data_IF_872079277088
#
_entry.id   IF_872079277088
#
_cell.length_a   1.000
_cell.length_b   1.000
_cell.length_c   1.000
_cell.angle_alpha   90.00
_cell.angle_beta   90.00
_cell.angle_gamma   90.00
#
_symmetry.space_group_name_H-M   'P 1'
#
loop_
_entity.id
_entity.type
_entity.pdbx_description
1 polymer ?
#
# COMPACT_ATOMS: atom_id res chain seq x y z
N UNK A 1 67.14 -7.50 14.62
CA UNK A 1 66.39 -6.44 14.89
C UNK A 1 65.79 -6.86 16.52
N UNK A 2 65.85 -7.05 17.48
CA UNK A 2 64.78 -7.71 18.74
C UNK A 2 63.07 -7.59 18.15
N UNK A 3 62.43 -8.44 18.73
CA UNK A 3 61.44 -8.86 17.92
C UNK A 3 60.37 -7.89 18.59
N UNK A 4 59.77 -6.97 17.89
CA UNK A 4 58.89 -6.10 18.83
C UNK A 4 57.35 -6.54 19.38
N UNK A 5 57.37 -7.46 20.34
CA UNK A 5 56.33 -7.80 20.79
C UNK A 5 55.30 -6.45 21.04
N UNK A 6 54.09 -7.16 21.38
CA UNK A 6 52.99 -5.97 21.11
C UNK A 6 52.76 -4.64 20.57
N UNK A 7 52.88 -4.88 19.33
CA UNK A 7 52.49 -4.17 18.00
C UNK A 7 50.77 -3.93 17.99
N UNK A 8 50.11 -3.07 17.83
CA UNK A 8 48.62 -3.11 17.74
C UNK A 8 48.22 -3.53 16.53
N UNK A 9 47.41 -4.42 15.81
CA UNK A 9 47.07 -5.29 14.81
C UNK A 9 47.11 -4.22 13.63
N UNK A 10 46.86 -2.82 13.28
CA UNK A 10 46.97 -2.15 12.40
C UNK A 10 48.46 -1.96 12.17
N UNK A 11 49.21 -1.72 13.23
CA UNK A 11 50.57 -1.54 13.07
C UNK A 11 51.56 -2.76 12.11
N UNK A 12 51.09 -4.13 12.91
CA UNK A 12 51.71 -5.23 12.31
C UNK A 12 51.51 -5.11 11.20
N UNK A 13 50.23 -4.81 10.68
CA UNK A 13 49.78 -5.06 8.83
C UNK A 13 50.22 -4.33 8.18
N UNK A 14 50.80 -3.10 8.60
CA UNK A 14 51.38 -1.99 7.86
C UNK A 14 52.76 -2.00 7.45
N UNK A 15 53.43 -3.48 8.01
CA UNK A 15 54.49 -3.63 7.64
C UNK A 15 54.54 -5.48 6.96
N UNK A 16 53.30 -5.61 6.85
CA UNK A 16 53.21 -6.71 6.17
C UNK A 16 52.15 -6.48 4.65
N UNK A 17 52.11 -7.57 3.95
CA UNK A 17 51.26 -7.03 2.42
C UNK A 17 50.03 -7.12 2.87
N UNK A 18 49.49 -7.61 3.97
CA UNK A 18 47.93 -7.66 4.26
C UNK A 18 47.03 -6.41 3.74
N UNK A 19 45.52 -7.12 3.72
CA UNK A 19 45.06 -8.44 3.33
C UNK A 19 45.29 -9.18 2.24
N UNK A 20 46.49 -9.22 1.30
CA UNK A 20 46.72 -9.92 -0.05
C UNK A 20 47.39 -11.03 0.81
N UNK A 21 47.51 -12.46 -0.12
CA UNK A 21 47.89 -13.07 0.57
C UNK A 21 49.16 -13.40 0.34
N UNK A 22 50.14 -14.61 0.78
CA UNK A 22 51.65 -14.63 0.73
C UNK A 22 51.78 -15.12 -0.57
N UNK A 23 50.71 -15.83 -1.05
CA UNK A 23 51.57 -16.17 -2.39
C UNK A 23 51.49 -14.83 -3.85
N UNK A 24 50.83 -13.70 -3.23
CA UNK A 24 50.65 -12.76 -4.16
C UNK A 24 51.76 -11.27 -4.81
N UNK A 25 52.23 -11.58 -5.65
CA UNK A 25 53.16 -10.32 -5.97
C UNK A 25 52.85 -9.48 -5.36
N UNK A 26 51.60 -8.92 -5.44
CA UNK A 26 51.26 -7.26 -5.55
C UNK A 26 51.51 -6.49 -6.47
N UNK A 27 51.50 -6.84 -7.59
CA UNK A 27 52.48 -6.16 -8.47
C UNK A 27 51.27 -6.77 -9.73
N UNK A 28 50.85 -5.31 -10.89
CA UNK A 28 49.62 -5.07 -11.38
C UNK A 28 50.38 -5.72 -13.03
N UNK A 29 49.23 -6.16 -13.74
CA UNK A 29 49.46 -7.24 -15.07
C UNK A 29 50.55 -6.53 -15.66
N UNK A 30 50.72 -5.35 -15.45
CA UNK A 30 51.63 -4.74 -16.45
C UNK A 30 53.74 -4.61 -15.50
N UNK A 31 53.50 -4.67 -14.24
CA UNK A 31 54.58 -4.86 -13.54
C UNK A 31 54.95 -2.90 -13.47
N UNK A 32 54.39 -2.43 -13.47
CA UNK A 32 54.00 -0.74 -13.57
C UNK A 32 54.04 -0.40 -12.06
N UNK A 33 53.31 -1.10 -11.25
CA UNK A 33 52.72 -0.27 -9.86
C UNK A 33 52.91 -2.04 -8.82
N UNK A 34 53.13 -1.30 -7.75
CA UNK A 34 53.01 -2.30 -6.40
C UNK A 34 52.68 -1.74 -5.21
N UNK A 35 51.30 -2.77 -4.91
CA UNK A 35 50.56 -2.28 -4.22
C UNK A 35 51.45 -1.67 -2.59
N UNK A 36 51.43 -0.52 -2.17
CA UNK A 36 52.59 -0.49 -0.98
C UNK A 36 51.65 -1.54 0.67
N UNK A 37 52.77 -1.55 1.03
CA UNK A 37 52.29 -2.54 2.42
C UNK A 37 51.74 -1.52 3.32
N UNK A 38 51.55 -0.34 3.69
CA UNK A 38 51.04 0.25 4.18
C UNK A 38 50.04 0.72 3.77
N UNK A 39 49.33 0.71 2.52
CA UNK A 39 48.43 0.98 2.37
C UNK A 39 47.00 0.52 2.74
N UNK A 40 46.95 -0.83 2.80
CA UNK A 40 45.72 -1.15 2.78
C UNK A 40 45.88 -2.14 4.51
N UNK A 41 45.72 -1.83 5.48
CA UNK A 41 45.79 -2.49 6.86
C UNK A 41 45.25 -3.14 7.67
N UNK A 42 43.84 -3.32 6.97
CA UNK A 42 42.54 -4.77 7.48
C UNK A 42 41.98 -4.58 6.35
N UNK A 43 41.47 -5.52 6.30
CA UNK A 43 40.12 -5.64 5.33
C UNK A 43 39.13 -7.24 5.72
N UNK A 44 37.59 -6.55 5.81
CA UNK A 44 36.59 -7.73 5.88
C UNK A 44 35.43 -7.79 4.51
N UNK A 45 35.50 -8.91 3.73
CA UNK A 45 34.54 -9.05 2.62
C UNK A 45 33.19 -9.90 3.05
N UNK A 46 32.40 -9.28 3.71
CA UNK A 46 31.48 -10.23 3.69
C UNK A 46 30.77 -11.08 2.11
N UNK A 47 30.31 -12.38 2.08
CA UNK A 47 30.30 -12.68 0.89
C UNK A 47 28.87 -13.42 1.13
N UNK A 48 27.46 -13.82 0.58
CA UNK A 48 26.45 -14.00 1.04
C UNK A 48 26.69 -15.73 0.29
N UNK A 49 26.34 -16.21 1.71
CA UNK A 49 26.29 -17.60 1.77
C UNK A 49 26.02 -18.86 1.08
N UNK A 50 24.81 -18.18 0.41
CA UNK A 50 24.27 -19.08 -1.37
C UNK A 50 24.85 -19.07 -2.23
N UNK A 51 25.56 -17.70 -2.39
CA UNK A 51 26.63 -17.54 -3.85
C UNK A 51 27.84 -18.54 -3.63
N UNK A 52 27.32 -20.28 -4.29
CA UNK A 52 28.59 -21.07 -4.14
C UNK A 52 30.24 -20.48 -4.78
N UNK A 53 30.85 -20.05 -4.15
CA UNK A 53 31.72 -18.88 -4.63
C UNK A 53 32.87 -19.59 -3.73
N UNK A 54 34.65 -19.76 -5.01
CA UNK A 54 35.64 -20.36 -4.91
C UNK A 54 36.50 -19.08 -3.93
N UNK A 55 36.24 -18.93 -2.81
CA UNK A 55 37.37 -18.07 -2.09
C UNK A 55 38.45 -17.42 -2.20
N UNK A 56 39.35 -18.96 -3.25
CA UNK A 56 40.43 -18.08 -3.56
C UNK A 56 41.01 -17.68 -4.99
N UNK A 57 39.61 -17.11 -5.40
CA UNK A 57 39.61 -16.53 -6.70
C UNK A 57 39.35 -14.69 -6.11
N UNK A 58 39.20 -14.20 -5.27
CA UNK A 58 39.23 -13.35 -4.60
C UNK A 58 40.85 -11.98 -5.07
N UNK A 59 40.17 -11.25 -5.51
CA UNK A 59 41.42 -10.28 -5.49
C UNK A 59 41.39 -8.74 -5.61
N UNK A 60 41.77 -7.96 -5.21
CA UNK A 60 42.20 -6.87 -5.91
C UNK A 60 41.99 -6.70 -7.26
N UNK A 61 41.19 -6.36 -7.92
CA UNK A 61 40.71 -6.16 -9.45
C UNK A 61 41.65 -5.06 -9.55
N UNK A 62 41.44 -3.84 -9.43
CA UNK A 62 41.70 -2.55 -9.86
C UNK A 62 41.90 -1.53 -8.56
N UNK A 63 43.06 -0.82 -8.74
CA UNK A 63 43.58 0.37 -7.95
C UNK A 63 43.27 1.78 -8.66
N UNK A 64 42.51 2.66 -8.72
CA UNK A 64 42.15 4.06 -9.73
C UNK A 64 42.88 5.08 -8.66
N UNK A 65 44.11 6.11 -8.55
CA UNK A 65 44.28 6.70 -7.96
C UNK A 65 44.26 8.21 -9.11
N UNK A 66 43.34 9.19 -8.26
CA UNK A 66 42.98 10.20 -8.90
C UNK A 66 43.86 10.98 -8.13
N UNK A 67 43.82 12.56 -8.41
CA UNK A 67 44.43 13.43 -7.31
C UNK A 67 43.55 14.19 -6.31
N UNK A 68 42.07 13.63 -6.37
CA UNK A 68 41.07 13.65 -5.33
C UNK A 68 40.76 12.93 -4.43
N UNK A 69 41.45 11.35 -5.15
CA UNK A 69 40.56 10.58 -4.68
C UNK A 69 41.48 9.15 -5.33
N UNK A 70 41.23 7.90 -4.09
CA UNK A 70 42.04 6.48 -4.58
C UNK A 70 40.24 5.52 -4.83
N UNK A 71 40.23 4.75 -5.54
CA UNK A 71 39.20 4.04 -5.74
C UNK A 71 39.72 2.31 -5.54
N UNK A 72 39.09 1.54 -5.24
CA UNK A 72 39.70 0.09 -4.73
C UNK A 72 38.60 -1.04 -5.92
N UNK A 73 38.73 -1.35 -6.13
CA UNK A 73 37.67 -2.80 -6.52
C UNK A 73 38.53 -3.64 -6.42
N UNK A 74 37.39 -4.65 -5.74
CA UNK A 74 37.36 -6.09 -5.60
C UNK A 74 37.04 -6.76 -6.58
N UNK A 75 37.36 -8.22 -6.72
CA UNK A 75 36.57 -8.91 -7.82
C UNK A 75 36.98 -10.17 -7.34
N UNK A 76 36.18 -11.10 -8.06
CA UNK A 76 36.31 -12.65 -7.80
C UNK A 76 36.47 -13.19 -9.31
N UNK A 77 36.95 -14.12 -9.83
CA UNK A 77 37.76 -14.35 -10.77
C UNK A 77 37.37 -13.44 -12.41
N UNK A 78 37.70 -12.21 -12.29
CA UNK A 78 37.78 -11.05 -13.02
C UNK A 78 36.65 -9.85 -13.10
N UNK A 79 35.44 -10.48 -12.86
CA UNK A 79 34.05 -9.62 -12.16
C UNK A 79 34.29 -9.36 -11.20
N UNK A 80 34.09 -7.58 -10.96
CA UNK A 80 33.49 -6.92 -10.22
C UNK A 80 32.78 -7.20 -9.25
N UNK A 81 33.32 -7.23 -7.62
CA UNK A 81 32.33 -7.47 -6.85
C UNK A 81 31.63 -6.76 -5.77
N UNK A 82 32.98 -5.76 -5.43
CA UNK A 82 32.68 -4.36 -4.45
C UNK A 82 33.78 -3.39 -4.84
N UNK A 83 32.97 -2.16 -4.24
CA UNK A 83 33.74 -1.03 -4.74
C UNK A 83 34.02 -0.30 -3.66
N UNK A 84 34.85 0.76 -3.47
CA UNK A 84 35.06 1.83 -2.43
C UNK A 84 35.93 2.73 -2.54
N UNK A 85 35.13 3.96 -2.73
CA UNK A 85 36.13 5.56 -3.06
C UNK A 85 36.51 6.24 -1.95
N UNK A 86 37.90 6.15 -1.62
CA UNK A 86 38.42 7.15 -0.40
C UNK A 86 38.96 8.58 -1.12
N UNK A 87 38.23 9.64 -0.58
CA UNK A 87 38.48 10.89 -0.83
C UNK A 87 39.61 11.35 -0.21
N UNK A 88 40.85 11.74 -1.12
CA UNK A 88 41.99 12.39 -0.07
C UNK A 88 41.45 13.62 1.07
N UNK A 89 40.41 14.79 0.45
CA UNK A 89 40.40 15.40 1.60
C UNK A 89 39.75 15.72 2.66
N UNK A 90 39.29 14.41 2.71
CA UNK A 90 38.74 13.60 4.46
C UNK A 90 39.01 12.47 4.55
N UNK A 91 40.39 12.33 4.06
CA UNK A 91 41.10 11.14 4.16
C UNK A 91 41.61 10.96 6.06
N UNK A 92 41.25 10.14 6.52
CA UNK A 92 41.93 9.95 8.29
C UNK A 92 43.02 8.54 8.17
N UNK A 93 44.44 8.56 8.49
CA UNK A 93 44.72 7.41 8.78
C UNK A 93 44.18 6.16 9.67
N UNK A 94 44.18 4.76 9.20
CA UNK A 94 44.09 4.16 10.05
C UNK A 94 42.25 3.89 9.97
N UNK A 95 41.72 4.45 9.49
CA UNK A 95 39.96 4.92 9.49
C UNK A 95 39.21 3.58 8.68
N UNK A 96 38.58 3.12 9.15
CA UNK A 96 37.63 2.18 8.45
C UNK A 96 36.62 2.99 7.30
N UNK A 97 36.68 2.50 6.37
CA UNK A 97 35.82 2.78 4.85
C UNK A 97 34.98 1.86 4.67
N UNK A 98 33.89 1.52 3.97
CA UNK A 98 33.30 0.59 3.64
C UNK A 98 33.22 0.42 1.98
N UNK A 99 33.71 -1.31 1.73
CA UNK A 99 33.19 -1.75 0.55
C UNK A 99 31.44 -1.32 0.12
N UNK A 100 30.88 -1.35 -0.86
CA UNK A 100 30.11 -1.41 -1.54
C UNK A 100 29.68 -2.25 -2.37
N UNK A 101 29.24 -3.35 -2.16
CA UNK A 101 28.61 -4.28 -3.68
C UNK A 101 28.60 -3.59 -4.88
N UNK A 102 28.89 -4.57 -6.03
CA UNK A 102 28.13 -4.18 -7.22
C UNK A 102 27.38 -4.73 -8.25
N UNK A 103 26.82 -4.68 -9.12
CA UNK A 103 25.84 -5.87 -9.86
C UNK A 103 25.53 -6.91 -9.23
N UNK A 104 25.84 -8.20 -8.72
CA UNK A 104 24.99 -9.36 -8.27
C UNK A 104 25.45 -9.95 -6.84
N UNK A 105 26.79 -8.93 -6.29
CA UNK A 105 26.76 -8.79 -5.21
C UNK A 105 26.32 -7.45 -4.52
N UNK A 106 25.22 -6.95 -4.86
CA UNK A 106 24.61 -5.60 -4.15
C UNK A 106 24.51 -5.62 -2.85
N UNK A 107 24.26 -7.23 -2.24
CA UNK A 107 24.58 -7.23 -0.81
C UNK A 107 25.53 -7.22 -0.01
N UNK A 108 26.82 -7.17 -0.69
CA UNK A 108 28.01 -7.09 -0.05
C UNK A 108 28.70 -5.86 0.10
N UNK A 109 28.64 -6.06 1.83
CA UNK A 109 28.99 -4.73 2.79
C UNK A 109 30.52 -5.05 3.25
N UNK A 110 31.15 -4.50 3.14
CA UNK A 110 32.78 -4.71 3.24
C UNK A 110 33.08 -3.95 4.42
N UNK A 111 34.16 -4.01 4.85
CA UNK A 111 35.34 -2.88 5.39
C UNK A 111 36.61 -2.90 4.90
N UNK A 112 37.46 -2.07 4.50
CA UNK A 112 38.78 -1.84 4.17
C UNK A 112 39.38 -0.89 5.47
N UNK A 113 40.44 -0.82 5.63
CA UNK A 113 41.01 0.08 6.95
C UNK A 113 42.58 0.91 5.80
N UNK A 114 42.17 1.81 5.84
CA UNK A 114 43.86 2.53 5.03
C UNK A 114 44.59 2.90 6.09
N UNK A 115 45.91 2.41 5.84
CA UNK A 115 46.97 3.03 6.76
C UNK A 115 47.48 4.37 6.13
N UNK A 116 47.77 4.58 5.44
CA UNK A 116 49.09 5.93 4.89
C UNK A 116 48.40 5.70 2.95
N UNK A 117 48.25 7.37 2.38
CA UNK A 117 48.16 7.25 1.13
C UNK A 117 49.52 7.64 0.49
N UNK A 118 50.11 7.98 1.99
CA UNK A 118 51.85 9.17 1.41
C UNK A 118 52.59 8.22 -0.11
N UNK A 119 52.81 6.84 -0.20
CA UNK A 119 53.18 5.78 -1.17
C UNK A 119 52.52 5.71 -2.36
N UNK A 120 51.17 5.28 -2.05
CA UNK A 120 50.32 5.33 -3.19
C UNK A 120 49.56 6.24 -4.00
N UNK A 121 50.03 7.75 -4.00
CA UNK A 121 49.62 8.85 -4.00
C UNK A 121 50.56 9.56 -4.98
N UNK A 122 51.99 8.66 -5.24
CA UNK A 122 52.83 9.01 -5.23
C UNK A 122 52.65 8.47 -7.42
N UNK A 123 51.87 7.80 -7.62
CA UNK A 123 51.72 6.97 -8.47
C UNK A 123 50.21 6.88 -9.30
N UNK A 124 49.93 8.11 -10.29
CA UNK A 124 48.40 8.54 -10.79
C UNK A 124 48.24 7.62 -11.77
N UNK A 125 47.38 7.06 -11.93
CA UNK A 125 46.89 5.86 -12.74
C UNK A 125 45.74 4.98 -12.23
N UNK A 126 45.68 4.14 -13.54
CA UNK A 126 44.23 2.87 -12.69
C UNK A 126 45.29 1.87 -13.34
N UNK A 127 45.44 0.71 -12.19
CA UNK A 127 46.27 -0.25 -12.31
C UNK A 127 45.41 -1.45 -11.94
N UNK A 128 45.45 -2.63 -13.16
CA UNK A 128 44.60 -3.85 -12.95
C UNK A 128 45.61 -4.85 -12.34
N UNK A 129 44.63 -5.72 -12.12
CA UNK A 129 45.34 -6.64 -11.17
C UNK A 129 45.11 -8.44 -11.34
N UNK A 130 45.68 -9.62 -11.74
CA UNK A 130 45.09 -10.52 -12.28
C UNK A 130 44.84 -11.34 -10.62
N UNK A 131 44.50 -12.35 -10.08
CA UNK A 131 44.80 -13.41 -9.10
C UNK A 131 46.08 -13.41 -8.79
N UNK A 132 47.37 -13.60 -9.54
CA UNK A 132 48.51 -13.84 -9.13
C UNK A 132 49.06 -12.84 -8.63
N UNK A 133 48.59 -11.49 -9.03
CA UNK A 133 48.79 -9.89 -8.56
C UNK A 133 48.43 -9.24 -7.32
N UNK A 134 46.69 -9.68 -7.02
CA UNK A 134 46.07 -9.17 -6.47
C UNK A 134 45.06 -10.02 -5.01
N UNK A 135 45.69 -11.31 -4.96
CA UNK A 135 45.23 -12.20 -4.25
C UNK A 135 45.04 -11.59 -2.93
N UNK A 136 43.86 -12.09 -2.46
CA UNK A 136 43.30 -11.48 -0.70
C UNK A 136 43.27 -12.68 -0.08
N UNK A 137 43.79 -12.83 1.08
CA UNK A 137 43.86 -14.02 1.85
C UNK A 137 42.39 -14.14 2.03
N UNK A 138 41.96 -15.46 2.35
CA UNK A 138 40.77 -16.11 2.71
C UNK A 138 40.46 -15.89 3.63
N UNK A 139 40.94 -15.53 4.70
CA UNK A 139 40.47 -15.70 6.48
C UNK A 139 39.65 -14.15 6.33
N UNK A 140 40.20 -13.39 5.35
CA UNK A 140 39.74 -11.56 5.02
C UNK A 140 37.66 -12.18 4.43
N UNK A 141 37.35 -13.64 3.91
CA UNK A 141 36.19 -13.24 3.16
C UNK A 141 35.18 -14.07 4.63
N UNK A 142 34.36 -13.59 4.46
CA UNK A 142 33.44 -14.10 5.66
C UNK A 142 32.23 -14.47 4.91
N UNK A 143 31.36 -15.63 5.38
CA UNK A 143 30.24 -15.92 5.15
C UNK A 143 29.16 -15.03 5.77
N UNK A 144 28.40 -14.01 5.18
CA UNK A 144 27.17 -13.97 5.46
C UNK A 144 26.00 -14.33 5.49
N UNK A 145 25.52 -14.62 6.76
CA UNK A 145 24.52 -15.63 7.01
C UNK A 145 22.87 -14.73 7.41
N UNK A 146 23.10 -13.44 7.10
CA UNK A 146 21.94 -12.52 7.31
C UNK A 146 20.95 -12.60 6.16
N UNK A 147 19.27 -12.94 6.29
CA UNK A 147 17.87 -12.91 5.62
C UNK A 147 17.51 -11.76 5.07
N UNK A 148 18.69 -10.69 5.32
CA UNK A 148 17.91 -9.34 4.88
C UNK A 148 19.09 -8.41 4.44
N UNK A 149 19.27 -8.00 3.07
CA UNK A 149 20.82 -7.64 3.12
C UNK A 149 20.76 -5.97 2.61
N UNK A 150 18.83 -5.34 1.88
CA UNK A 150 18.99 -4.70 1.85
C UNK A 150 17.14 -4.25 2.25
N UNK A 151 16.68 -3.27 1.91
CA UNK A 151 15.42 -2.84 2.19
C UNK A 151 15.00 -1.54 0.78
N UNK A 152 14.29 -1.53 0.57
CA UNK A 152 14.11 -0.40 -0.09
C UNK A 152 12.32 -0.35 -0.30
N UNK A 153 11.84 0.99 -0.75
CA UNK A 153 10.78 1.78 -0.77
C UNK A 153 9.96 1.34 -2.06
N UNK A 154 9.01 0.73 -2.04
CA UNK A 154 8.09 0.13 -3.20
C UNK A 154 6.98 1.64 -3.63
N UNK A 155 7.05 2.05 -4.82
CA UNK A 155 5.87 2.77 -5.17
C UNK A 155 5.79 2.46 -6.54
N UNK A 156 4.55 2.51 -6.83
CA UNK A 156 3.45 1.72 -8.04
C UNK A 156 4.37 0.66 -8.60
N UNK A 157 4.72 -1.09 -7.39
CA UNK A 157 5.36 -2.20 -8.27
C UNK A 157 6.83 -1.29 -8.71
N UNK A 158 7.21 -0.30 -8.30
CA UNK A 158 8.72 0.18 -8.97
C UNK A 158 9.47 0.31 -7.56
N UNK A 159 10.81 -0.50 -7.02
CA UNK A 159 11.87 -0.19 -6.15
C UNK A 159 12.34 0.78 -6.43
N UNK A 160 12.58 1.97 -5.21
CA UNK A 160 13.29 3.00 -5.22
C UNK A 160 15.11 2.13 -5.38
N UNK A 161 15.42 2.87 -4.36
CA UNK A 161 17.22 3.51 -3.92
C UNK A 161 17.13 2.31 -2.66
N UNK A 162 18.58 1.47 -3.15
CA UNK A 162 18.13 0.22 -2.10
C UNK A 162 18.60 1.06 -0.52
N UNK A 163 17.85 1.09 0.75
CA UNK A 163 18.18 1.63 1.58
C UNK A 163 19.24 0.05 2.43
N UNK A 164 20.58 0.98 3.03
CA UNK A 164 21.70 -0.54 3.64
C UNK A 164 21.56 0.04 4.75
N UNK A 165 22.32 -0.25 5.79
CA UNK A 165 22.94 -0.24 6.88
C UNK A 165 22.33 -0.44 8.46
N UNK A 166 22.47 0.74 9.22
CA UNK A 166 21.73 0.55 10.23
C UNK A 166 20.35 1.61 10.47
N UNK A 167 19.16 0.66 10.17
CA UNK A 167 17.73 1.44 9.44
C UNK A 167 16.90 1.13 10.81
N UNK A 168 16.58 2.61 11.10
CA UNK A 168 15.43 2.52 12.09
C UNK A 168 13.96 2.35 11.48
N UNK A 169 12.97 2.19 12.17
CA UNK A 169 12.08 2.77 11.64
C UNK A 169 11.65 3.70 12.80
N UNK A 170 10.98 4.39 12.37
CA UNK A 170 9.57 5.46 13.33
C UNK A 170 8.76 5.63 12.94
N UNK A 171 7.91 5.18 14.08
CA UNK A 171 6.41 5.07 13.63
C UNK A 171 5.91 6.27 13.17
N UNK A 172 5.04 6.70 12.17
CA UNK A 172 4.87 7.67 11.57
C UNK A 172 2.87 7.85 12.55
N UNK A 173 2.61 8.92 12.07
CA UNK A 173 0.56 9.34 12.34
C UNK A 173 0.53 8.31 11.90
N UNK A 174 -0.71 7.68 12.94
CA UNK A 174 -1.73 6.43 12.77
C UNK A 174 -1.09 5.35 12.19
N UNK A 175 0.14 5.28 12.69
CA UNK A 175 0.89 3.88 12.62
C UNK A 175 1.09 3.07 13.67
N UNK A 176 1.69 2.38 13.79
CA UNK A 176 1.89 1.28 15.28
C UNK A 176 2.95 0.36 14.61
N UNK A 177 4.24 0.39 15.49
CA UNK A 177 5.48 -0.48 14.86
C UNK A 177 5.26 -1.25 16.26
N UNK A 178 5.15 -2.43 15.94
CA UNK A 178 5.09 -3.86 16.92
C UNK A 178 6.64 -4.34 16.64
N UNK A 179 7.32 -4.75 17.60
CA UNK A 179 8.40 -5.72 17.73
C UNK A 179 7.99 -6.89 18.45
N UNK A 180 8.23 -8.36 17.60
CA UNK A 180 7.81 -9.06 18.73
C UNK A 180 9.07 -10.31 18.30
N UNK A 181 8.80 -11.32 18.99
CA UNK A 181 9.81 -12.38 18.80
C UNK A 181 8.89 -13.84 18.29
N UNK A 182 8.88 -14.71 17.22
CA UNK A 182 8.55 -15.79 17.08
C UNK A 182 9.85 -16.85 16.72
N UNK A 183 10.40 -17.80 17.42
CA UNK A 183 11.27 -18.53 17.74
C UNK A 183 12.36 -18.04 17.70
N UNK A 184 13.58 -17.78 16.68
CA UNK A 184 15.07 -17.45 16.69
C UNK A 184 14.04 -16.11 15.64
N UNK A 185 13.31 -15.67 15.30
CA UNK A 185 12.83 -14.85 14.12
C UNK A 185 12.60 -13.20 14.42
N UNK A 186 13.11 -12.06 14.79
CA UNK A 186 12.04 -10.83 15.30
C UNK A 186 11.27 -10.52 14.00
N UNK A 187 10.04 -10.51 14.70
CA UNK A 187 8.87 -10.42 13.65
C UNK A 187 8.65 -8.71 13.72
N UNK A 188 8.37 -7.69 12.93
CA UNK A 188 8.50 -6.28 12.81
C UNK A 188 6.96 -6.02 12.24
N UNK A 189 5.38 -6.05 12.72
CA UNK A 189 4.25 -5.60 12.64
C UNK A 189 3.94 -4.00 12.42
N UNK A 190 3.72 -3.98 11.27
CA UNK A 190 3.17 -2.35 11.07
C UNK A 190 1.69 -2.48 11.16
N UNK A 191 0.97 -2.14 12.16
CA UNK A 191 -0.53 -1.98 12.28
C UNK A 191 -1.05 -0.46 11.72
N UNK A 192 -1.74 -0.22 11.00
CA UNK A 192 -2.80 0.98 10.88
C UNK A 192 -3.93 1.08 12.36
N UNK A 193 -3.50 2.21 12.88
CA UNK A 193 -4.18 2.67 13.88
C UNK A 193 -5.59 2.89 13.76
N UNK A 194 -6.71 2.26 13.83
CA UNK A 194 -8.25 2.57 13.84
C UNK A 194 -8.73 3.80 14.12
N UNK A 195 -8.81 4.18 13.34
CA UNK A 195 -10.01 5.89 14.09
C UNK A 195 -9.44 6.85 14.37
N UNK A 196 -8.50 7.44 12.97
CA UNK A 196 -7.71 8.74 12.87
C UNK A 196 -7.30 9.12 11.72
N UNK A 197 -8.58 8.52 10.89
CA UNK A 197 -8.25 9.33 9.31
C UNK A 197 -7.94 8.24 8.52
N UNK A 198 -7.53 7.27 8.38
CA UNK A 198 -6.92 6.52 7.02
C UNK A 198 -8.11 5.55 6.54
N UNK A 199 -9.31 5.89 7.11
CA UNK A 199 -10.49 5.22 6.40
C UNK A 199 -11.48 6.27 5.77
N UNK A 200 -11.36 6.59 4.25
CA UNK A 200 -12.45 7.26 4.14
C UNK A 200 -13.48 6.49 4.99
N UNK A 201 -14.33 7.35 5.21
CA UNK A 201 -15.71 6.98 6.31
C UNK A 201 -16.76 5.96 5.30
N UNK A 202 -16.46 4.64 5.25
CA UNK A 202 -16.98 3.90 4.71
C UNK A 202 -18.60 4.18 5.21
N UNK A 203 -19.24 4.69 5.67
CA UNK A 203 -20.26 4.14 5.27
C UNK A 203 -20.96 4.09 4.52
N UNK A 204 -21.05 2.65 4.41
CA UNK A 204 -21.93 1.45 4.03
C UNK A 204 -23.21 2.38 4.04
N UNK A 205 -23.68 3.01 3.19
CA UNK A 205 -25.52 3.31 3.15
C UNK A 205 -26.12 2.18 3.46
N UNK A 206 -26.00 1.51 4.92
CA UNK A 206 -26.68 0.42 5.54
C UNK A 206 -26.08 0.04 6.66
N UNK A 207 -25.32 0.43 7.46
CA UNK A 207 -25.16 0.05 9.25
C UNK A 207 -25.89 0.17 9.60
N UNK A 208 -26.95 -0.86 9.97
CA UNK A 208 -28.44 -0.53 10.70
C UNK A 208 -28.14 -0.83 12.49
N UNK A 209 -26.84 -0.63 12.93
CA UNK A 209 -26.90 -1.07 14.26
C UNK A 209 -27.00 -0.09 15.00
N UNK A 210 -27.25 1.57 14.13
CA UNK A 210 -27.03 3.11 15.62
C UNK A 210 -28.91 3.19 15.05
N UNK A 211 -29.68 2.57 14.52
CA UNK A 211 -30.62 2.74 14.43
C UNK A 211 -31.51 2.14 15.69
N UNK A 212 -31.56 3.40 16.29
CA UNK A 212 -32.13 3.15 18.10
C UNK A 212 -33.56 2.80 17.43
N UNK A 213 -34.47 1.44 17.36
CA UNK A 213 -35.48 1.02 16.77
C UNK A 213 -37.11 2.06 17.50
N UNK A 214 -38.18 2.05 16.98
CA UNK A 214 -38.98 2.71 17.45
C UNK A 214 -39.42 2.09 19.17
N UNK A 215 -39.01 3.22 20.05
CA UNK A 215 -39.03 2.86 20.74
C UNK A 215 -40.18 3.31 21.47
N UNK A 216 -40.90 3.89 20.99
CA UNK A 216 -42.75 4.65 21.83
C UNK A 216 -43.10 5.42 20.63
N UNK A 217 -44.49 4.29 20.73
CA UNK A 217 -45.38 5.14 19.69
C UNK A 217 -45.97 6.05 20.32
N UNK A 218 -45.97 7.74 19.92
CA UNK A 218 -46.74 9.11 20.45
C UNK A 218 -46.61 8.98 21.80
N UNK A 219 -45.23 8.44 22.50
CA UNK A 219 -44.73 8.42 23.75
C UNK A 219 -45.70 6.92 24.54
N UNK A 220 -46.18 6.41 23.76
CA UNK A 220 -46.43 5.02 24.65
C UNK A 220 -45.19 3.94 24.53
N UNK A 221 -44.71 3.63 25.54
CA UNK A 221 -43.88 2.38 25.64
C UNK A 221 -44.30 1.48 25.48
N UNK A 222 -43.55 0.00 25.74
CA UNK A 222 -43.55 -0.93 25.04
C UNK A 222 -44.26 -2.11 26.89
N UNK A 223 -45.39 -2.72 26.95
CA UNK A 223 -45.62 -3.09 28.16
C UNK A 223 -44.18 -4.19 28.67
N UNK A 224 -44.67 -5.05 29.92
CA UNK A 224 -42.91 -5.72 30.09
C UNK A 224 -42.90 -7.04 29.74
N UNK A 225 -43.76 -7.38 28.45
CA UNK A 225 -43.21 -8.11 27.63
C UNK A 225 -42.80 -7.71 26.36
N UNK A 226 -42.47 -6.43 26.28
CA UNK A 226 -42.09 -5.63 24.93
C UNK A 226 -43.15 -5.23 24.10
N UNK A 227 -43.98 -5.20 24.40
CA UNK A 227 -45.56 -5.02 23.25
C UNK A 227 -46.04 -4.06 22.88
N UNK A 228 -46.75 -3.10 21.83
CA UNK A 228 -47.44 -1.65 22.35
C UNK A 228 -48.57 -2.49 22.10
N UNK A 229 -49.38 -2.12 22.77
CA UNK A 229 -50.82 -2.52 22.69
C UNK A 229 -51.93 -1.65 21.72
N UNK A 230 -52.34 -2.01 20.73
CA UNK A 230 -53.38 -1.40 19.70
C UNK A 230 -54.32 -1.47 19.93
N UNK A 231 -55.05 -0.63 20.36
CA UNK A 231 -56.28 -0.82 20.26
C UNK A 231 -57.31 -0.11 19.24
N UNK A 232 -57.78 -1.27 18.54
CA UNK A 232 -59.11 -0.84 17.11
C UNK A 232 -60.22 -0.50 18.06
N UNK A 233 -61.55 -0.21 16.73
CA UNK A 233 -62.53 0.23 17.09
C UNK A 233 -63.59 -0.70 16.52
N UNK A 234 -65.01 -0.59 16.87
CA UNK A 234 -65.86 -1.31 15.67
C UNK A 234 -65.88 -0.99 14.16
N UNK A 235 -64.49 0.32 13.79
CA UNK A 235 -64.83 0.38 12.22
C UNK A 235 -63.05 0.06 11.81
N UNK A 236 -62.05 0.19 12.93
CA UNK A 236 -61.25 -0.73 12.34
C UNK A 236 -60.47 -1.69 13.14
N UNK A 237 -60.04 -2.75 12.59
CA UNK A 237 -59.92 -4.25 13.17
C UNK A 237 -58.22 -3.87 12.98
N UNK A 238 -57.67 -4.30 14.41
CA UNK A 238 -55.73 -4.10 14.71
C UNK A 238 -55.75 -5.74 13.89
N UNK A 239 -54.99 -5.91 13.30
CA UNK A 239 -54.57 -7.28 13.31
C UNK A 239 -53.19 -7.63 12.80
N UNK A 240 -52.40 -8.49 14.15
CA UNK A 240 -50.93 -9.02 13.52
C UNK A 240 -50.49 -9.64 12.71
N UNK A 241 -49.49 -9.54 12.35
CA UNK A 241 -48.78 -10.21 11.06
C UNK A 241 -47.66 -10.75 11.65
N UNK A 242 -47.34 -11.36 12.20
CA UNK A 242 -46.17 -12.22 13.24
C UNK A 242 -44.84 -12.60 12.14
N UNK A 243 -45.31 -12.80 10.76
CA UNK A 243 -44.44 -13.25 9.91
C UNK A 243 -43.19 -12.41 9.14
N UNK A 244 -43.65 -11.03 9.29
CA UNK A 244 -43.53 -9.42 8.50
C UNK A 244 -42.99 -8.57 9.09
N UNK A 245 -43.31 -8.28 10.64
CA UNK A 245 -42.96 -7.24 11.70
C UNK A 245 -44.12 -6.03 11.01
N UNK A 246 -45.46 -6.70 10.41
CA UNK A 246 -46.02 -5.79 10.16
C UNK A 246 -47.39 -5.88 10.15
N UNK A 247 -48.09 -4.52 11.06
CA UNK A 247 -49.43 -4.56 11.40
C UNK A 247 -50.58 -4.58 10.15
N UNK A 248 -51.66 -5.34 10.75
CA UNK A 248 -51.99 -4.56 9.20
C UNK A 248 -53.81 -4.07 10.23
N UNK A 249 -53.60 -2.85 9.80
CA UNK A 249 -55.59 -2.07 9.62
C UNK A 249 -56.11 -2.12 8.79
N UNK A 250 -57.40 -2.91 9.42
CA UNK A 250 -58.17 -3.13 8.26
C UNK A 250 -59.73 -2.48 8.62
N UNK A 251 -59.72 -1.59 7.85
CA UNK A 251 -61.01 -0.76 7.83
C UNK A 251 -62.75 -1.34 7.45
N UNK A 252 -63.22 -1.43 8.23
CA UNK A 252 -64.78 -2.16 8.08
C UNK A 252 -65.77 -1.30 7.95
N UNK A 253 -65.68 0.03 8.13
CA UNK A 253 -66.39 0.70 8.13
C UNK A 253 -66.19 1.50 5.84
N UNK A 254 -65.44 2.00 5.79
CA UNK A 254 -64.85 2.30 4.66
C UNK A 254 -64.96 1.61 3.15
N UNK A 255 -66.06 0.69 3.19
CA UNK A 255 -66.62 0.03 2.04
C UNK A 255 -67.19 1.06 1.56
N UNK A 256 -67.03 1.60 0.36
CA UNK A 256 -67.79 2.61 -0.28
C UNK A 256 -69.28 2.00 -0.01
N UNK A 257 -70.25 2.97 0.44
CA UNK A 257 -71.71 2.70 1.19
C UNK A 257 -72.29 2.51 -0.13
N UNK A 258 -72.07 2.49 -1.48
CA UNK A 258 -72.44 2.43 -2.43
C UNK A 258 -71.82 1.02 -3.22
N UNK A 259 -72.04 -0.15 -3.49
CA UNK A 259 -71.25 -1.15 -4.39
C UNK A 259 -71.90 -0.62 -5.62
N UNK A 260 -71.38 -1.98 -6.57
CA UNK A 260 -71.49 -1.82 -8.08
C UNK A 260 -72.82 -1.69 -8.31
N UNK A 261 -74.25 -2.41 -7.46
CA UNK A 261 -75.61 -2.73 -8.07
C UNK A 261 -75.73 -1.11 -7.88
N UNK A 262 -76.02 -0.08 -6.44
CA UNK A 262 -76.11 1.16 -6.68
C UNK A 262 -75.24 2.08 -7.52
N UNK A 263 -74.48 1.84 -7.55
CA UNK A 263 -73.75 2.38 -9.00
C UNK A 263 -74.67 2.60 -9.81
N UNK A 264 -74.61 1.40 -10.50
CA UNK A 264 -75.46 1.10 -11.83
C UNK A 264 -77.19 1.09 -12.11
N UNK A 265 -77.54 1.76 -10.74
CA UNK A 265 -79.14 2.41 -10.95
C UNK A 265 -78.90 3.82 -10.95
N UNK A 266 -77.89 4.49 -10.21
CA UNK A 266 -77.36 5.86 -10.69
C UNK A 266 -77.52 6.18 -11.87
N UNK A 267 -76.59 5.07 -12.73
CA UNK A 267 -75.97 5.27 -13.85
C UNK A 267 -77.48 5.63 -14.59
N UNK A 268 -78.16 3.84 -14.51
CA UNK A 268 -79.14 3.97 -15.56
C UNK A 268 -80.68 5.21 -15.19
N UNK A 269 -80.11 5.99 -13.94
CA UNK A 269 -81.71 7.05 -13.43
C UNK A 269 -80.52 8.16 -14.67
N UNK A 270 -79.61 7.86 -14.30
CA UNK A 270 -79.41 9.07 -15.38
C UNK A 270 -78.83 9.31 -16.47
N UNK A 271 -78.81 7.92 -17.27
CA UNK A 271 -79.10 7.60 -19.00
C UNK A 271 -80.54 7.97 -19.02
N UNK A 272 -81.88 7.74 -18.20
CA UNK A 272 -83.41 7.23 -18.63
C UNK A 272 -83.28 9.25 -18.64
N UNK A 273 -82.82 9.86 -17.15
CA UNK A 273 -82.90 11.68 -17.62
C UNK A 273 -82.09 12.40 -19.07
N UNK A 274 -81.47 11.82 -19.43
CA UNK A 274 -80.65 11.72 -20.92
C UNK A 274 -81.82 12.00 -21.86
N UNK A 275 -82.52 10.18 -21.85
CA UNK A 275 -83.48 10.29 -22.94
C UNK A 275 -84.17 10.77 -22.65
N UNK A 276 -85.38 11.23 -21.67
CA UNK A 276 -86.24 12.31 -21.76
C UNK A 276 -85.86 13.92 -21.80
N UNK A 277 -84.65 14.45 -21.89
CA UNK A 277 -84.41 15.28 -22.29
C UNK A 277 -84.62 15.32 -23.54
N UNK A 278 -83.63 14.97 -24.16
CA UNK A 278 -83.45 13.84 -25.83
C UNK A 278 -85.04 14.36 -26.48
N UNK A 279 -86.08 14.03 -25.60
CA UNK A 279 -87.29 13.59 -26.20
C UNK A 279 -88.04 14.97 -26.15
N UNK A 280 -88.02 15.54 -24.94
CA UNK A 280 -88.44 17.17 -24.82
C UNK A 280 -87.77 17.94 -25.71
N UNK A 281 -86.54 17.78 -26.54
CA UNK A 281 -86.30 18.75 -26.80
C UNK A 281 -86.46 18.45 -28.25
N UNK A 282 -86.92 17.38 -28.78
CA UNK A 282 -87.32 16.89 -30.06
C UNK A 282 -89.18 17.56 -30.47
N UNK A 283 -89.76 17.09 -29.11
CA UNK A 283 -90.95 17.84 -28.78
C UNK A 283 -91.26 19.40 -29.08
N UNK A 284 -89.85 20.38 -27.97
CA UNK A 284 -89.79 21.32 -28.66
C UNK A 284 -89.59 21.68 -30.25
N UNK A 285 -88.56 21.30 -30.54
CA UNK A 285 -88.49 21.42 -31.87
C UNK A 285 -89.71 21.12 -32.91
N UNK A 286 -90.58 20.09 -32.91
CA UNK A 286 -91.89 19.89 -33.09
C UNK A 286 -92.72 20.90 -33.15
N UNK A 287 -92.93 21.56 -31.87
CA UNK A 287 -93.82 22.60 -31.39
C UNK A 287 -93.04 23.89 -31.88
N UNK A 288 -91.75 24.69 -32.03
CA UNK A 288 -91.45 25.34 -32.97
C UNK A 288 -91.66 25.31 -34.05
N UNK A 289 -91.65 24.27 -34.89
CA UNK A 289 -92.00 24.15 -36.54
C UNK A 289 -93.38 24.38 -36.53
N UNK A 290 -94.00 23.84 -36.09
CA UNK A 290 -95.82 23.78 -35.96
C UNK A 290 -95.89 25.11 -35.70
N UNK A 291 -95.56 26.11 -34.94
CA UNK A 291 -95.66 27.12 -34.41
C UNK A 291 -95.54 28.45 -35.89
N UNK A 292 -94.12 28.14 -35.90
CA UNK A 292 -94.17 28.96 -37.20
C UNK A 292 -94.51 28.56 -38.40
N UNK A 293 -95.07 27.40 -38.96
CA UNK A 293 -96.14 26.95 -40.24
C UNK A 293 -97.31 27.54 -39.29
N UNK A 294 -98.04 27.85 -38.47
CA UNK A 294 -98.96 28.31 -38.06
C UNK A 294 -98.81 30.32 -38.55
N UNK A 295 -97.48 30.62 -37.96
CA UNK A 295 -97.80 31.52 -38.26
C UNK A 295 -97.43 32.39 -39.69
N UNK A 296 -96.62 30.96 -40.54
CA UNK A 296 -96.49 31.63 -42.17
C UNK A 296 -97.58 31.46 -42.84
N UNK A 297 -98.86 30.55 -42.01
CA UNK A 297 -100.25 30.26 -42.42
C UNK A 297 -100.92 32.02 -42.47
N UNK A 298 -100.61 32.10 -40.88
CA UNK A 298 -101.32 33.67 -40.87
C UNK A 298 -100.99 34.69 -41.13
N UNK A 299 -99.24 34.99 -41.35
CA UNK A 299 -98.98 35.59 -42.45
C UNK A 299 -99.54 35.78 -43.73
N UNK A 300 -99.31 34.59 -44.42
CA UNK A 300 -99.89 34.14 -45.58
C UNK A 300 -101.85 34.55 -45.93
N UNK A 301 -102.49 34.82 -44.66
CA UNK A 301 -103.55 35.32 -44.33
C UNK A 301 -103.67 36.62 -43.87
N UNK A 302 -102.58 37.63 -43.96
CA UNK A 302 -102.53 39.22 -43.73
C UNK A 302 -104.15 39.54 -44.65
#
# INVERSE_FOLDING_TARGET
MPPIVHQEWLNQNSVRKYPLSEEATGQDVTDSFEIPNNFIVDMVLPVHSTMNLDVSKFHVLQIAIFGTGISITVGHNGAPVATISVPVATFEPNKTYHLQGVGEFTDVLGKVVIGTLDAILRSAGSYAFDIAGGRIEPSVIVPDIRGVASLCIMENDVCGELIQGDIAFEAGRNIRLIRSDFGSVTILTIDAIDGEGTIADCICDGDIAERSGIKTISGVGPDQQGNVELEGDDCLEIVPLAADSKIRVKDNCSKPCCGCLELQALRDDQERVRDEMLTMQNLAGRLEAVVSAMQSIVAASA
#
